data_IF_930101786059
#
_entry.id   IF_930101786059
#
_cell.length_a   1.000
_cell.length_b   1.000
_cell.length_c   1.000
_cell.angle_alpha   90.00
_cell.angle_beta   90.00
_cell.angle_gamma   90.00
#
_symmetry.space_group_name_H-M   'P 1'
#
loop_
_entity.id
_entity.type
_entity.pdbx_description
1 polymer ?
#
# COMPACT_ATOMS: atom_id res chain seq x y z
N UNK A 1 -6.47 13.98 -2.37
CA UNK A 1 -5.41 14.28 -2.03
C UNK A 1 -5.32 15.28 -1.10
N UNK A 2 -6.46 15.50 -0.41
CA UNK A 2 -6.58 16.72 0.58
C UNK A 2 -5.83 15.66 2.16
N UNK A 3 -6.29 13.78 2.18
CA UNK A 3 -6.10 13.36 3.23
C UNK A 3 -3.74 13.23 3.46
N UNK A 4 -3.25 13.67 2.26
CA UNK A 4 -1.97 13.02 2.57
C UNK A 4 -1.21 14.54 2.22
N UNK A 5 -2.24 15.40 1.84
CA UNK A 5 -2.12 16.90 2.62
C UNK A 5 -1.97 17.11 4.01
N UNK A 6 -3.06 16.54 4.23
CA UNK A 6 -3.02 16.98 6.32
C UNK A 6 -2.04 16.15 6.85
N UNK A 7 -0.45 15.67 6.04
CA UNK A 7 0.10 15.00 6.82
C UNK A 7 0.09 14.14 7.98
N UNK A 8 -1.36 12.79 8.09
CA UNK A 8 -1.06 11.92 9.04
C UNK A 8 -0.37 11.16 9.52
N UNK A 9 -0.20 10.87 10.78
CA UNK A 9 0.96 10.18 11.18
C UNK A 9 0.67 8.58 10.54
N UNK A 10 -0.87 8.27 10.54
CA UNK A 10 -1.15 6.94 9.92
C UNK A 10 -2.46 7.10 8.40
N UNK A 11 -1.43 6.48 7.60
CA UNK A 11 -2.70 6.21 6.69
C UNK A 11 -3.27 4.87 6.58
N UNK A 12 -4.43 5.14 6.49
CA UNK A 12 -5.06 3.57 6.32
C UNK A 12 -6.10 3.97 4.78
N UNK A 13 -5.67 2.60 3.56
CA UNK A 13 -6.12 2.49 2.53
C UNK A 13 -6.78 1.29 1.72
N UNK A 14 -8.09 1.35 1.25
CA UNK A 14 -8.93 -0.09 1.23
C UNK A 14 -8.58 0.26 0.06
N UNK A 15 -7.93 -1.02 -1.22
CA UNK A 15 -7.76 -0.99 -2.34
C UNK A 15 -7.61 0.20 -3.19
N UNK A 16 -6.04 1.24 -3.09
CA UNK A 16 -5.91 2.11 -3.71
C UNK A 16 -5.77 2.26 -4.82
N UNK A 17 -5.35 1.08 -5.29
CA UNK A 17 -5.30 1.12 -7.10
C UNK A 17 -6.22 1.17 -7.53
N UNK A 18 -7.57 0.84 -7.30
CA UNK A 18 -8.81 0.61 -7.63
C UNK A 18 -9.38 2.19 -8.75
N UNK A 19 -8.57 3.09 -7.61
CA UNK A 19 -9.47 4.28 -7.23
C UNK A 19 -8.36 5.43 -8.08
N UNK A 20 -7.36 4.63 -9.35
CA UNK A 20 -6.22 5.78 -9.55
C UNK A 20 -6.55 4.98 -11.17
N UNK A 21 -6.21 6.13 -12.17
CA UNK A 21 -5.92 5.72 -13.84
C UNK A 21 -4.53 4.77 -13.50
N UNK A 22 -4.62 3.81 -14.30
CA UNK A 22 -3.72 3.13 -14.87
C UNK A 22 -2.13 3.56 -14.83
N UNK A 23 -2.01 5.11 -15.72
CA UNK A 23 -1.27 6.29 -16.23
C UNK A 23 -0.70 6.69 -14.99
N UNK A 24 -1.16 7.01 -13.59
CA UNK A 24 -0.83 7.69 -12.36
C UNK A 24 -0.15 6.60 -11.45
N UNK A 25 -0.55 5.30 -12.03
CA UNK A 25 0.22 4.51 -10.59
C UNK A 25 1.79 4.61 -10.28
N UNK A 26 2.42 4.67 -11.34
CA UNK A 26 4.37 5.27 -11.02
C UNK A 26 3.87 6.15 -9.97
N UNK A 27 3.53 7.33 -10.22
CA UNK A 27 3.65 8.36 -9.17
C UNK A 27 2.78 8.15 -7.92
N UNK A 28 1.47 7.72 -7.93
CA UNK A 28 1.20 7.34 -6.71
C UNK A 28 2.13 6.57 -6.03
N UNK A 29 2.37 5.34 -6.76
CA UNK A 29 3.13 4.65 -5.98
C UNK A 29 4.66 5.56 -4.90
N UNK A 30 5.46 6.17 -6.12
CA UNK A 30 6.52 7.09 -5.53
C UNK A 30 6.13 7.49 -4.38
N UNK A 31 4.55 8.51 -4.69
CA UNK A 31 3.89 9.27 -3.57
C UNK A 31 4.09 8.24 -2.33
N UNK A 32 3.68 7.34 -2.27
CA UNK A 32 3.69 6.26 -0.97
C UNK A 32 4.48 5.65 -0.59
N UNK A 33 5.86 5.60 -1.55
CA UNK A 33 7.07 5.00 -1.17
C UNK A 33 7.41 5.82 -0.51
N UNK A 34 7.44 7.55 -0.67
CA UNK A 34 8.08 8.58 0.54
C UNK A 34 7.80 8.76 1.08
N UNK A 35 5.79 8.68 1.52
CA UNK A 35 5.28 8.90 2.64
C UNK A 35 6.08 9.07 4.15
N UNK A 36 6.14 9.65 4.87
CA UNK A 36 7.01 9.70 6.12
C UNK A 36 6.45 9.36 7.39
N UNK A 37 4.80 9.07 7.10
CA UNK A 37 3.63 8.21 8.03
C UNK A 37 3.99 6.77 8.14
N UNK A 38 3.37 6.64 9.22
CA UNK A 38 2.84 4.86 8.90
C UNK A 38 1.55 4.24 7.47
N UNK A 39 1.66 3.36 7.11
CA UNK A 39 1.07 2.99 5.70
C UNK A 39 0.82 1.95 6.21
N UNK A 40 -0.41 1.17 6.16
CA UNK A 40 -1.91 0.39 6.01
C UNK A 40 -2.59 0.24 5.50
N UNK A 41 -2.27 -0.42 4.32
CA UNK A 41 -2.92 -1.03 2.77
C UNK A 41 -3.67 -2.03 2.68
N UNK A 42 -4.48 -2.73 2.24
CA UNK A 42 -5.01 -3.42 1.74
C UNK A 42 -5.29 -3.42 -0.17
N UNK A 43 -4.72 -4.41 -0.66
CA UNK A 43 -4.84 -4.37 -2.09
C UNK A 43 -4.79 -5.49 -2.87
N UNK A 44 -5.05 -5.98 -3.95
CA UNK A 44 -5.31 -7.25 -4.88
C UNK A 44 -3.83 -6.98 -5.78
N UNK A 45 -3.10 -5.67 -5.66
CA UNK A 45 -1.81 -5.45 -6.90
C UNK A 45 -0.80 -5.71 -5.95
N UNK A 46 -0.26 -7.09 -6.82
CA UNK A 46 1.41 -7.27 -6.07
C UNK A 46 2.41 -6.48 -6.11
N UNK A 47 2.24 -6.05 -7.24
CA UNK A 47 3.44 -5.16 -7.90
C UNK A 47 3.62 -3.67 -6.63
N UNK A 48 2.15 -2.98 -6.25
CA UNK A 48 1.80 -2.20 -5.28
C UNK A 48 2.55 -2.25 -4.07
N UNK A 49 2.44 -3.45 -3.57
CA UNK A 49 2.65 -4.49 -2.45
C UNK A 49 3.76 -4.18 -2.14
N UNK A 50 4.61 -4.68 -3.37
CA UNK A 50 6.40 -4.98 -3.72
C UNK A 50 7.14 -3.72 -3.39
N UNK A 51 6.21 -2.77 -4.17
CA UNK A 51 7.01 -1.18 -4.42
C UNK A 51 6.86 -0.33 -3.29
N UNK A 52 6.06 -0.50 -2.72
CA UNK A 52 5.51 0.37 -1.69
C UNK A 52 5.41 -0.04 0.39
N UNK A 53 5.32 -1.16 0.23
CA UNK A 53 5.06 -1.72 1.67
C UNK A 53 6.59 -2.84 2.23
N UNK A 54 6.95 -2.17 3.16
CA UNK A 54 8.07 -2.69 3.85
C UNK A 54 7.44 -4.11 4.63
N UNK A 55 6.38 -4.48 4.65
CA UNK A 55 6.04 -6.17 5.60
C UNK A 55 4.92 -6.11 4.80
N UNK A 56 4.58 -7.21 4.21
CA UNK A 56 2.97 -7.78 3.32
C UNK A 56 2.76 -8.80 4.59
N UNK A 57 1.56 -8.46 4.87
CA UNK A 57 0.86 -10.15 5.37
C UNK A 57 -0.24 -10.28 4.63
N UNK A 58 -0.42 -12.00 4.13
CA UNK A 58 -1.67 -12.32 3.74
C UNK A 58 -2.71 -12.88 4.72
N UNK A 59 -3.86 -12.73 4.62
CA UNK A 59 -4.91 -13.22 5.12
C UNK A 59 -5.40 -14.43 4.96
N UNK A 60 -5.54 -15.20 5.57
CA UNK A 60 -5.45 -16.85 5.59
C UNK A 60 -6.94 -17.02 6.92
N UNK A 61 -7.33 -18.08 6.48
CA UNK A 61 -8.70 -18.85 7.15
C UNK A 61 -8.05 -18.61 8.79
N UNK A 62 -7.06 -18.46 9.16
CA UNK A 62 -6.54 -18.75 10.89
C UNK A 62 -5.84 -17.40 11.15
N UNK A 63 -5.68 -16.63 10.18
CA UNK A 63 -5.95 -14.92 10.28
C UNK A 63 -5.05 -14.59 9.57
N UNK A 64 -3.14 -13.54 9.75
CA UNK A 64 -2.80 -12.86 9.08
C UNK A 64 -1.10 -13.62 8.96
N UNK A 65 -0.79 -14.06 8.42
CA UNK A 65 0.79 -14.83 7.98
C UNK A 65 1.25 -13.60 7.17
N UNK A 66 2.55 -13.42 7.82
CA UNK A 66 3.41 -12.64 7.47
C UNK A 66 4.37 -13.27 6.02
N UNK A 67 4.55 -12.67 5.26
CA UNK A 67 4.44 -13.09 3.88
C UNK A 67 5.92 -12.47 3.37
N UNK A 68 6.87 -13.29 3.13
CA UNK A 68 8.16 -13.29 2.47
C UNK A 68 7.90 -12.32 1.21
N UNK A 69 9.00 -11.07 1.07
CA UNK A 69 8.51 -10.20 -0.46
C UNK A 69 8.91 -10.79 -1.58
N UNK A 70 10.09 -11.76 -1.69
CA UNK A 70 10.38 -12.52 -2.48
C UNK A 70 9.27 -13.97 -3.17
N UNK A 71 8.61 -14.13 -2.19
CA UNK A 71 7.20 -15.29 -2.49
C UNK A 71 6.23 -14.28 -3.12
N UNK A 72 5.96 -12.90 -2.89
CA UNK A 72 5.15 -12.15 -3.56
C UNK A 72 4.98 -12.18 -4.49
#
# INVERSE_FOLDING_TARGET
MDLVLRKPNFLLLDEPTRNFSPTSQPQIRKLFTTYTGGLITVSHDRRFLKEVCSTIYRLTEHGLDVVNLDDL
#
